data_IF_690821777260
#
_entry.id   IF_690821777260
#
_cell.length_a   1.000
_cell.length_b   1.000
_cell.length_c   1.000
_cell.angle_alpha   90.00
_cell.angle_beta   90.00
_cell.angle_gamma   90.00
#
_symmetry.space_group_name_H-M   'P 1'
#
loop_
_entity.id
_entity.type
_entity.pdbx_description
1 polymer ?
#
# COMPACT_ATOMS: atom_id res chain seq x y z
N UNK A 1 4.12 9.70 25.33
CA UNK A 1 4.38 8.42 24.45
C UNK A 1 4.09 8.43 23.39
N UNK A 2 5.37 8.53 22.34
CA UNK A 2 4.82 8.62 21.15
C UNK A 2 4.06 7.62 20.31
N UNK A 3 2.51 8.00 20.07
CA UNK A 3 1.67 7.45 18.92
C UNK A 3 2.79 6.68 17.48
N UNK A 4 3.03 5.48 17.74
CA UNK A 4 3.44 4.83 16.47
C UNK A 4 1.87 4.22 15.60
N UNK A 5 3.00 4.86 14.50
CA UNK A 5 2.16 5.21 13.28
C UNK A 5 1.36 3.65 12.41
N UNK A 6 0.42 3.70 12.35
CA UNK A 6 -0.69 3.03 12.08
C UNK A 6 -1.11 3.04 10.38
N UNK A 7 -0.30 1.88 9.67
CA UNK A 7 -0.57 2.17 8.09
C UNK A 7 0.31 2.14 7.22
N UNK A 8 0.65 2.09 5.94
CA UNK A 8 1.86 2.29 5.01
C UNK A 8 2.47 3.84 5.24
N UNK A 9 4.18 3.44 4.83
CA UNK A 9 4.98 4.45 4.77
C UNK A 9 6.06 3.69 3.39
N UNK A 10 5.92 5.22 2.77
CA UNK A 10 6.72 5.25 1.55
C UNK A 10 7.90 5.71 2.29
N UNK A 11 8.89 5.09 1.52
CA UNK A 11 10.39 5.67 1.21
C UNK A 11 10.35 6.12 -0.19
N UNK A 12 11.37 7.17 -0.27
CA UNK A 12 11.68 7.78 -1.32
C UNK A 12 12.38 8.46 -1.95
N UNK A 13 13.20 8.44 -3.45
CA UNK A 13 14.27 8.25 -4.40
C UNK A 13 15.06 9.56 -3.79
N UNK A 14 14.64 10.83 -3.02
CA UNK A 14 14.81 11.83 -2.47
C UNK A 14 15.39 11.58 -0.88
N UNK A 15 15.43 10.39 -0.49
CA UNK A 15 15.49 10.14 0.88
C UNK A 15 13.93 10.61 1.67
N UNK A 16 13.34 11.25 1.33
CA UNK A 16 12.33 11.65 2.07
C UNK A 16 10.93 10.16 2.65
N UNK A 17 10.76 10.64 3.44
CA UNK A 17 9.41 9.76 3.81
C UNK A 17 8.36 10.14 4.07
N UNK A 18 7.38 9.46 3.49
CA UNK A 18 5.97 10.13 3.49
C UNK A 18 5.47 8.65 4.15
N UNK A 19 4.19 9.43 5.17
CA UNK A 19 2.99 8.47 6.09
C UNK A 19 2.09 8.67 5.48
N UNK A 20 1.04 7.31 5.56
CA UNK A 20 -0.16 7.51 5.63
C UNK A 20 -1.12 8.70 6.22
N UNK A 21 -2.34 8.90 5.90
CA UNK A 21 -3.00 9.72 6.92
C UNK A 21 -4.33 10.10 6.76
N UNK A 22 -5.23 9.97 7.38
CA UNK A 22 -6.24 10.35 7.53
C UNK A 22 -7.09 10.87 5.73
N UNK A 23 -8.04 10.58 5.39
CA UNK A 23 -8.12 11.37 4.08
C UNK A 23 -9.49 12.36 4.32
N UNK A 24 -9.48 13.47 4.41
CA UNK A 24 -10.84 14.59 4.41
C UNK A 24 -11.63 14.37 3.29
N UNK A 25 -13.16 14.40 3.43
CA UNK A 25 -14.45 13.98 2.29
C UNK A 25 -13.74 15.01 1.51
N UNK A 26 -13.89 14.21 0.25
CA UNK A 26 -13.71 14.68 -0.85
C UNK A 26 -12.31 15.65 -1.39
N UNK A 27 -11.62 15.27 -0.45
CA UNK A 27 -9.91 15.26 -0.99
C UNK A 27 -9.18 13.78 -1.67
N UNK A 28 -8.48 13.97 -2.62
CA UNK A 28 -7.43 12.67 -2.94
C UNK A 28 -7.44 11.70 -1.34
N UNK A 29 -7.44 10.78 -1.69
CA UNK A 29 -6.70 9.82 -0.57
C UNK A 29 -5.02 10.09 -0.40
N UNK A 30 -4.60 9.79 0.67
CA UNK A 30 -3.25 9.81 0.78
C UNK A 30 -2.17 8.98 -0.18
N UNK A 31 -2.70 7.79 -0.60
CA UNK A 31 -2.18 7.63 -1.65
C UNK A 31 -2.26 8.10 -3.33
N UNK A 32 -3.10 8.79 -3.38
CA UNK A 32 -3.34 9.48 -4.57
C UNK A 32 -2.51 10.93 -4.60
N UNK A 33 -2.58 11.15 -3.49
CA UNK A 33 -1.64 12.60 -3.00
C UNK A 33 -0.14 11.78 -3.33
N UNK A 34 0.34 10.91 -2.37
CA UNK A 34 1.86 10.23 -2.67
C UNK A 34 2.13 10.29 -4.09
N UNK A 35 0.86 9.40 -5.41
CA UNK A 35 0.99 9.50 -6.55
C UNK A 35 1.69 11.12 -7.36
N UNK A 36 0.83 11.90 -6.95
CA UNK A 36 0.52 12.99 -7.30
C UNK A 36 1.90 13.98 -7.20
N UNK A 37 2.55 13.58 -5.84
CA UNK A 37 3.29 14.38 -5.18
C UNK A 37 5.14 14.07 -5.95
N UNK A 38 5.14 12.73 -6.70
CA UNK A 38 6.07 11.98 -6.62
C UNK A 38 6.13 12.47 -8.41
N UNK A 39 4.87 12.10 -9.26
CA UNK A 39 5.07 13.22 -10.44
C UNK A 39 5.39 14.59 -10.41
N UNK A 40 5.16 15.30 -9.88
CA UNK A 40 5.49 16.68 -9.39
C UNK A 40 6.67 16.72 -9.37
N UNK A 41 7.36 16.16 -8.64
CA UNK A 41 8.58 16.04 -8.10
C UNK A 41 9.51 15.15 -8.71
N UNK A 42 9.32 14.47 -9.82
CA UNK A 42 10.35 13.46 -10.06
C UNK A 42 10.70 12.81 -9.39
N UNK A 43 10.32 12.34 -8.39
CA UNK A 43 10.54 10.85 -7.78
C UNK A 43 9.99 10.30 -7.90
N UNK A 44 10.59 8.99 -7.47
CA UNK A 44 9.79 7.81 -6.64
C UNK A 44 9.90 7.08 -5.90
N UNK A 45 8.78 6.02 -5.78
CA UNK A 45 8.76 5.14 -4.65
C UNK A 45 10.42 4.22 -4.84
N UNK A 46 11.22 3.98 -3.45
CA UNK A 46 11.78 2.90 -3.45
C UNK A 46 11.26 1.83 -2.50
N UNK A 47 10.78 2.00 -1.61
CA UNK A 47 10.18 0.65 -0.28
C UNK A 47 8.96 1.23 -0.47
N UNK A 48 7.97 -0.04 0.04
CA UNK A 48 7.32 0.57 1.33
C UNK A 48 6.99 -0.39 2.09
N UNK A 49 6.87 0.30 3.61
CA UNK A 49 7.15 -0.53 4.72
C UNK A 49 5.66 -0.63 5.10
N UNK A 50 4.78 -1.45 5.91
CA UNK A 50 3.09 -1.89 6.47
C UNK A 50 3.09 -1.35 7.95
N UNK A 51 2.88 -0.99 9.17
CA UNK A 51 3.04 -0.80 9.86
C UNK A 51 1.45 -0.92 10.79
N UNK A 52 1.33 -1.93 11.08
CA UNK A 52 0.03 -2.31 12.27
C UNK A 52 -0.46 -3.58 13.07
N UNK A 53 -0.37 -2.96 14.19
CA UNK A 53 -0.98 -4.15 15.62
C UNK A 53 0.70 -4.11 16.05
N UNK A 54 1.41 -3.21 15.32
CA UNK A 54 2.48 -3.25 16.51
C UNK A 54 3.91 -4.19 15.88
N UNK A 55 3.26 -4.98 14.26
CA UNK A 55 3.64 -5.19 13.25
C UNK A 55 4.37 -4.49 12.28
N UNK A 56 5.92 -4.87 11.72
CA UNK A 56 5.98 -3.88 10.66
C UNK A 56 6.28 -4.88 9.42
N UNK A 57 6.38 -4.90 8.48
CA UNK A 57 6.26 -5.32 7.25
C UNK A 57 6.99 -5.03 6.02
N UNK A 58 8.01 -5.31 5.28
CA UNK A 58 8.64 -4.35 4.57
C UNK A 58 8.00 -5.00 2.82
N UNK A 59 8.07 -4.39 2.29
CA UNK A 59 7.96 -4.61 0.56
C UNK A 59 9.21 -4.58 0.26
N UNK A 60 9.29 -5.01 -1.17
CA UNK A 60 10.74 -5.40 -1.96
C UNK A 60 11.03 -4.02 -2.43
N UNK A 61 12.65 -3.99 -1.88
CA UNK A 61 13.36 -2.37 -2.32
C UNK A 61 13.38 -1.99 -3.99
N UNK A 62 13.42 -1.48 -4.05
CA UNK A 62 13.64 -1.01 -5.43
C UNK A 62 12.57 -1.42 -6.86
N UNK A 63 11.63 -1.69 -6.22
CA UNK A 63 10.76 -2.86 -7.31
C UNK A 63 10.51 -1.97 -8.59
N UNK A 64 9.97 -2.24 -9.98
CA UNK A 64 9.04 -1.76 -10.76
C UNK A 64 7.81 -1.25 -10.52
N UNK A 65 7.61 -0.77 -9.58
CA UNK A 65 6.07 -0.42 -8.70
C UNK A 65 5.40 -0.67 -7.22
N UNK A 66 5.00 -0.06 -6.77
CA UNK A 66 4.29 0.04 -5.69
C UNK A 66 2.98 0.05 -5.53
N UNK A 67 2.05 -0.46 -4.97
CA UNK A 67 0.83 -0.11 -4.53
C UNK A 67 0.33 -0.68 -2.90
N UNK A 68 -0.97 -0.08 -3.02
CA UNK A 68 -1.46 -0.30 -1.12
C UNK A 68 -2.54 -0.52 -1.67
N UNK A 69 -3.66 -1.55 -0.44
CA UNK A 69 -4.84 -2.30 -0.83
C UNK A 69 -5.51 -2.52 0.40
N UNK A 70 -6.85 -2.45 0.89
CA UNK A 70 -7.58 -3.03 1.87
C UNK A 70 -8.30 -3.95 0.91
N UNK A 71 -8.67 -5.35 1.74
CA UNK A 71 -9.24 -6.51 1.82
C UNK A 71 -10.16 -6.70 2.78
N UNK A 72 -11.80 -7.31 2.16
CA UNK A 72 -12.41 -7.65 3.54
C UNK A 72 -12.89 -9.11 3.10
N UNK A 73 -12.20 -10.10 4.23
CA UNK A 73 -12.69 -11.18 4.19
C UNK A 73 -13.68 -11.60 4.89
N UNK A 74 -14.57 -12.53 3.93
CA UNK A 74 -15.77 -13.01 5.35
C UNK A 74 -15.93 -14.46 5.50
N UNK A 75 -15.96 -14.73 6.66
CA UNK A 75 -15.80 -15.94 7.05
C UNK A 75 -17.01 -16.60 7.29
N UNK A 76 -17.90 -17.05 6.84
CA UNK A 76 -19.39 -17.71 6.21
C UNK A 76 -19.61 -18.75 7.51
N UNK A 77 -18.58 -19.50 8.07
CA UNK A 77 -18.71 -20.06 9.32
C UNK A 77 -18.61 -19.66 10.46
N UNK A 78 -17.92 -18.34 10.56
CA UNK A 78 -17.91 -17.56 12.16
C UNK A 78 -18.80 -16.54 12.22
N UNK A 79 -18.80 -16.01 11.08
CA UNK A 79 -19.94 -14.65 10.27
C UNK A 79 -19.30 -13.57 10.40
N UNK A 80 -18.18 -13.53 10.50
CA UNK A 80 -16.98 -12.46 10.73
C UNK A 80 -16.67 -12.27 9.60
N UNK A 81 -16.41 -10.68 9.82
CA UNK A 81 -15.48 -10.02 8.27
C UNK A 81 -14.31 -9.65 9.37
N UNK A 82 -13.00 -10.33 8.53
CA UNK A 82 -11.71 -9.84 8.86
C UNK A 82 -11.59 -8.68 7.73
N UNK A 83 -10.73 -7.50 8.00
CA UNK A 83 -10.00 -6.36 7.55
C UNK A 83 -8.74 -6.38 7.61
N UNK A 84 -8.21 -6.43 6.50
CA UNK A 84 -6.87 -6.36 6.12
C UNK A 84 -6.44 -5.18 5.67
N UNK A 85 -5.08 -5.01 5.84
CA UNK A 85 -4.42 -3.51 4.84
C UNK A 85 -3.47 -4.38 3.94
N UNK A 86 -2.67 -3.63 2.84
CA UNK A 86 -1.90 -4.31 1.80
C UNK A 86 -1.00 -3.62 1.70
N UNK A 87 0.18 -4.28 1.17
CA UNK A 87 1.02 -3.15 0.27
C UNK A 87 1.71 -4.47 -0.34
N UNK A 88 2.00 -3.70 -1.37
CA UNK A 88 3.31 -4.59 -2.03
C UNK A 88 3.61 -3.99 -3.54
N UNK A 89 4.48 -5.01 -4.20
CA UNK A 89 5.54 -4.41 -4.68
C UNK A 89 5.37 -5.14 -6.32
N UNK A 90 5.74 -4.26 -7.21
CA UNK A 90 5.54 -4.71 -8.44
C UNK A 90 6.98 -5.54 -9.03
N UNK A 91 6.98 -6.61 -9.56
CA UNK A 91 8.42 -6.92 -9.66
C UNK A 91 8.15 -7.67 -11.31
N UNK A 92 8.91 -7.40 -12.78
CA UNK A 92 7.93 -8.12 -13.63
C UNK A 92 6.57 -8.02 -13.87
N UNK A 93 6.25 -9.09 -14.30
CA UNK A 93 4.69 -9.01 -14.31
C UNK A 93 3.61 -9.87 -13.15
N UNK A 94 4.42 -10.07 -11.96
CA UNK A 94 4.03 -10.22 -10.59
C UNK A 94 4.13 -8.79 -9.98
N UNK A 95 2.78 -8.73 -8.69
CA UNK A 95 2.45 -7.70 -7.25
C UNK A 95 2.53 -9.04 -6.23
N UNK A 96 3.57 -8.83 -5.54
CA UNK A 96 4.34 -8.95 -4.25
C UNK A 96 3.27 -8.49 -3.41
N UNK A 97 2.46 -9.10 -2.36
CA UNK A 97 1.67 -8.32 -1.88
C UNK A 97 1.77 -8.81 -0.15
N UNK A 98 2.06 -8.06 0.78
CA UNK A 98 1.85 -8.49 2.46
C UNK A 98 0.45 -7.97 2.94
N UNK A 99 -0.44 -8.55 3.44
CA UNK A 99 -1.43 -8.06 4.39
C UNK A 99 -1.11 -8.36 6.05
N UNK A 100 -2.00 -7.58 6.58
CA UNK A 100 -1.66 -7.54 7.86
C UNK A 100 -3.47 -6.87 8.53
N UNK A 101 -3.56 -7.72 9.14
CA UNK A 101 -4.99 -6.82 9.69
C UNK A 101 -5.15 -6.68 11.06
N UNK A 102 -6.09 -6.24 12.15
CA UNK A 102 -6.56 -5.26 13.16
C UNK A 102 -5.41 -6.63 14.16
N UNK A 103 -5.54 -7.74 14.06
CA UNK A 103 -5.17 -8.91 15.55
C UNK A 103 -3.95 -8.91 14.87
N UNK A 104 -3.27 -8.70 14.06
CA UNK A 104 -1.71 -8.40 13.67
C UNK A 104 -1.48 -9.96 12.94
N UNK A 105 -2.36 -10.75 12.44
CA UNK A 105 -2.34 -11.95 11.59
C UNK A 105 -1.89 -11.64 9.95
N UNK A 106 -1.31 -12.16 9.91
CA UNK A 106 0.14 -11.45 8.22
C UNK A 106 -0.10 -13.02 7.52
N UNK A 107 -0.32 -12.71 6.19
CA UNK A 107 0.02 -13.53 5.10
C UNK A 107 0.43 -12.89 4.27
N UNK A 108 0.91 -13.45 2.92
CA UNK A 108 1.64 -13.25 1.86
C UNK A 108 0.70 -13.43 0.54
N UNK A 109 0.91 -13.05 -0.15
CA UNK A 109 0.42 -13.44 -1.90
C UNK A 109 0.85 -12.68 -2.61
N UNK A 110 0.94 -13.59 -3.83
CA UNK A 110 1.39 -13.27 -5.33
C UNK A 110 0.48 -13.53 -6.30
N UNK A 111 0.34 -12.20 -7.11
CA UNK A 111 -1.17 -12.09 -7.91
C UNK A 111 -0.32 -11.57 -9.12
N UNK A 112 -0.83 -12.26 -10.54
CA UNK A 112 -0.30 -11.43 -11.83
C UNK A 112 -0.57 -9.79 -11.76
N UNK A 113 0.16 -8.84 -12.46
CA UNK A 113 -0.17 -7.64 -12.63
C UNK A 113 -1.34 -7.12 -13.36
N UNK A 114 -1.98 -8.24 -14.28
CA UNK A 114 -3.23 -8.24 -15.03
C UNK A 114 -4.33 -8.14 -13.98
N UNK A 115 -4.36 -9.34 -13.59
CA UNK A 115 -5.23 -9.28 -12.33
C UNK A 115 -5.24 -8.33 -10.83
N UNK A 116 -4.70 -7.89 -10.85
CA UNK A 116 -4.49 -6.43 -9.58
C UNK A 116 -5.27 -5.45 -10.67
N UNK A 117 -6.27 -4.57 -9.84
CA UNK A 117 -6.02 -3.23 -9.80
C UNK A 117 -4.63 -2.23 -9.53
N UNK A 118 -3.99 -2.19 -10.05
CA UNK A 118 -2.69 -1.42 -9.13
C UNK A 118 -2.63 -0.20 -9.56
N UNK A 119 -2.72 0.49 -8.85
CA UNK A 119 -1.89 1.80 -8.80
C UNK A 119 -0.06 2.02 -8.75
N UNK A 120 -0.34 1.97 -9.88
CA UNK A 120 1.38 1.51 -10.19
C UNK A 120 2.02 3.37 -10.87
N UNK A 121 3.64 3.73 -10.92
CA UNK A 121 3.80 4.98 -11.24
C UNK A 121 3.74 4.86 -13.43
N UNK A 122 3.49 3.63 -13.42
CA UNK A 122 3.09 3.35 -14.77
C UNK A 122 1.84 3.35 -15.16
N UNK A 123 0.94 3.60 -14.74
CA UNK A 123 -0.74 3.89 -14.79
C UNK A 123 -1.14 5.79 -15.22
N UNK A 124 -1.46 6.18 -15.89
CA UNK A 124 -1.89 7.67 -16.47
C UNK A 124 -3.16 7.90 -15.48
N UNK A 125 -2.93 9.33 -14.62
CA UNK A 125 -4.03 9.67 -13.60
C UNK A 125 -5.75 9.34 -14.28
N UNK A 126 -5.56 9.58 -15.51
CA UNK A 126 -7.25 8.92 -15.97
C UNK A 126 -7.77 7.64 -15.43
N UNK A 127 -6.63 6.55 -14.83
CA UNK A 127 -7.18 5.50 -14.76
C UNK A 127 -7.92 5.32 -13.06
N UNK A 128 -8.58 6.51 -12.57
CA UNK A 128 -8.81 6.64 -11.33
C UNK A 128 -9.69 7.20 -10.93
N UNK A 129 -11.22 6.29 -11.65
CA UNK A 129 -12.43 6.17 -10.68
C UNK A 129 -12.40 6.10 -9.11
#
# INVERSE_FOLDING_TARGET
MNKKHQGWIASLSNGQTVHEHPTDKGELSAWQQLLQFCNLNSVRITQMRLQRSGITMTSIYNADGYFQAYEAKISNVTKSTTTYQGIGAVKNDFVFIVWINMQGDVFQDVRPLDEVWVHTEKRKLVDIQ
#
